data_IF_232019872263
#
_entry.id   IF_232019872263
#
_cell.length_a   1.000
_cell.length_b   1.000
_cell.length_c   1.000
_cell.angle_alpha   90.00
_cell.angle_beta   90.00
_cell.angle_gamma   90.00
#
_symmetry.space_group_name_H-M   'P 1'
#
loop_
_entity.id
_entity.type
_entity.pdbx_description
1 polymer ?
#
# COMPACT_ATOMS: atom_id res chain seq x y z
N UNK A 1 -7.92 -62.82 29.74
CA UNK A 1 -8.04 -62.44 27.70
C UNK A 1 -8.94 -61.46 28.03
N UNK A 2 -8.61 -60.26 27.20
CA UNK A 2 -9.09 -58.87 27.35
C UNK A 2 -9.82 -58.88 26.15
N UNK A 3 -11.12 -58.36 26.44
CA UNK A 3 -11.87 -57.56 24.79
C UNK A 3 -12.64 -56.81 25.68
N UNK A 4 -12.54 -55.73 25.92
CA UNK A 4 -12.74 -54.71 24.23
C UNK A 4 -15.04 -54.65 24.84
N UNK A 5 -15.41 -53.62 24.94
CA UNK A 5 -15.30 -52.45 24.59
C UNK A 5 -16.07 -51.36 25.36
N UNK A 6 -15.99 -50.09 25.84
CA UNK A 6 -15.45 -49.07 25.68
C UNK A 6 -16.61 -48.40 24.42
N UNK A 7 -17.34 -47.36 24.75
CA UNK A 7 -17.83 -46.31 24.43
C UNK A 7 -19.20 -45.87 24.17
N UNK A 8 -20.07 -46.37 24.97
CA UNK A 8 -21.43 -45.44 24.56
C UNK A 8 -21.36 -44.22 25.39
N UNK A 9 -21.79 -42.98 25.19
CA UNK A 9 -21.92 -41.45 25.01
C UNK A 9 -20.59 -40.20 24.83
N UNK A 10 -20.86 -40.29 23.34
CA UNK A 10 -20.34 -39.39 22.83
C UNK A 10 -20.91 -38.98 21.38
N UNK A 11 -22.19 -38.64 21.31
CA UNK A 11 -22.98 -38.85 19.65
C UNK A 11 -24.19 -37.69 20.11
N UNK A 12 -24.22 -36.83 20.63
CA UNK A 12 -25.22 -35.86 21.26
C UNK A 12 -24.70 -34.57 20.83
N UNK A 13 -24.11 -33.72 20.40
CA UNK A 13 -22.69 -32.77 20.69
C UNK A 13 -22.43 -32.11 19.63
N UNK A 14 -22.71 -32.49 18.02
CA UNK A 14 -22.75 -31.77 16.78
C UNK A 14 -23.82 -31.48 15.71
N UNK A 15 -24.90 -31.67 16.05
CA UNK A 15 -25.62 -30.84 15.13
C UNK A 15 -25.98 -29.55 15.33
N UNK A 16 -25.99 -28.89 16.27
CA UNK A 16 -26.01 -27.20 16.32
C UNK A 16 -25.40 -25.73 15.85
N UNK A 17 -24.34 -26.50 15.10
CA UNK A 17 -23.52 -25.16 14.62
C UNK A 17 -23.46 -25.41 12.68
N UNK A 18 -24.62 -25.57 12.62
CA UNK A 18 -24.61 -25.49 10.53
C UNK A 18 -25.42 -24.51 10.35
N UNK A 19 -25.90 -23.52 10.91
CA UNK A 19 -26.83 -22.67 10.35
C UNK A 19 -26.60 -21.77 10.71
N UNK A 20 -25.07 -20.53 10.67
CA UNK A 20 -25.01 -18.89 10.84
C UNK A 20 -23.50 -19.09 9.95
N UNK A 21 -23.95 -19.70 8.42
CA UNK A 21 -23.23 -18.12 6.90
C UNK A 21 -24.24 -17.69 6.83
N UNK A 22 -24.57 -16.38 7.71
CA UNK A 22 -25.09 -15.31 7.32
C UNK A 22 -23.89 -14.83 5.70
N UNK A 23 -25.04 -14.70 4.90
CA UNK A 23 -24.29 -14.19 3.76
C UNK A 23 -23.90 -12.98 4.19
N UNK A 24 -22.37 -12.82 4.50
CA UNK A 24 -21.90 -11.64 4.49
C UNK A 24 -21.88 -10.85 3.29
N UNK A 25 -23.22 -9.74 2.87
CA UNK A 25 -23.01 -8.70 2.15
C UNK A 25 -21.79 -8.33 1.62
N UNK A 26 -21.16 -8.52 0.45
CA UNK A 26 -20.01 -7.44 0.53
C UNK A 26 -20.25 -6.73 0.66
N UNK A 27 -19.74 -5.75 1.63
CA UNK A 27 -19.57 -4.71 1.98
C UNK A 27 -18.85 -3.60 1.10
N UNK A 28 -19.95 -3.12 -0.05
CA UNK A 28 -19.75 -2.71 -1.08
C UNK A 28 -19.36 -0.72 -0.31
N UNK A 29 -17.84 -0.80 0.16
CA UNK A 29 -17.70 0.71 0.75
C UNK A 29 -17.71 1.51 -0.46
N UNK A 30 -18.95 2.37 -0.35
CA UNK A 30 -18.84 2.89 -1.48
C UNK A 30 -17.57 4.16 -0.80
N UNK A 31 -17.03 4.59 -1.35
CA UNK A 31 -16.14 5.44 -1.04
C UNK A 31 -16.27 6.83 -0.58
N UNK A 32 -16.88 7.33 -0.65
CA UNK A 32 -17.76 8.64 -0.55
C UNK A 32 -16.49 9.42 -0.08
N UNK A 33 -15.92 10.47 -1.25
CA UNK A 33 -15.05 11.41 -1.34
C UNK A 33 -15.50 12.61 -0.22
N UNK A 34 -15.35 12.43 1.14
CA UNK A 34 -15.38 13.66 1.81
C UNK A 34 -14.02 14.78 1.90
N UNK A 35 -14.77 15.40 1.09
CA UNK A 35 -13.45 16.92 0.81
C UNK A 35 -13.34 17.72 2.43
N UNK A 36 -11.82 16.91 2.91
CA UNK A 36 -11.39 17.64 3.91
C UNK A 36 -10.35 18.95 3.60
N UNK A 37 -10.40 19.98 3.70
CA UNK A 37 -9.49 21.36 2.93
C UNK A 37 -8.07 20.79 3.47
N UNK A 38 -7.57 19.87 4.61
CA UNK A 38 -6.48 20.52 5.36
C UNK A 38 -5.35 18.57 4.91
N UNK A 39 -5.98 17.70 3.93
CA UNK A 39 -5.69 16.15 3.40
C UNK A 39 -4.73 16.25 2.03
N UNK A 40 -3.46 15.93 1.82
CA UNK A 40 -2.70 16.32 0.72
C UNK A 40 -3.85 15.21 -0.16
N UNK A 41 -3.86 15.92 -1.62
CA UNK A 41 -4.32 14.78 -2.69
C UNK A 41 -3.36 15.50 -3.89
N UNK A 42 -2.93 13.88 -4.33
CA UNK A 42 -2.09 14.15 -5.57
C UNK A 42 -3.44 14.41 -6.65
N UNK A 43 -4.69 14.11 -6.59
CA UNK A 43 -5.39 14.25 -8.11
C UNK A 43 -6.26 15.29 -7.64
N UNK A 44 -7.46 15.49 -9.01
CA UNK A 44 -8.57 16.57 -8.53
C UNK A 44 -9.94 15.12 -7.97
N UNK A 45 -10.76 15.68 -8.04
CA UNK A 45 -12.02 14.83 -7.71
C UNK A 45 -12.77 14.24 -9.27
N UNK A 46 -12.39 14.87 -10.33
CA UNK A 46 -12.92 14.87 -11.79
C UNK A 46 -11.91 14.11 -11.94
N UNK A 47 -10.75 13.56 -11.78
CA UNK A 47 -10.05 13.21 -12.16
C UNK A 47 -9.63 11.55 -11.52
N UNK A 48 -9.58 11.70 -10.52
CA UNK A 48 -9.73 10.15 -9.84
C UNK A 48 -11.44 10.01 -10.07
N UNK A 49 -12.18 10.38 -10.51
CA UNK A 49 -13.32 9.21 -11.15
C UNK A 49 -13.45 9.35 -12.78
N UNK A 50 -12.25 9.73 -13.48
CA UNK A 50 -11.68 8.96 -14.66
C UNK A 50 -10.60 8.16 -14.41
N UNK A 51 -9.77 7.97 -13.84
CA UNK A 51 -8.39 6.71 -13.68
C UNK A 51 -9.26 5.75 -13.33
N UNK A 52 -8.50 4.29 -14.29
CA UNK A 52 -8.69 3.04 -13.88
C UNK A 52 -8.43 2.92 -12.66
N UNK A 53 -9.30 1.78 -12.12
CA UNK A 53 -9.14 0.89 -10.71
C UNK A 53 -7.61 0.98 -10.13
N UNK A 54 -6.71 0.36 -11.28
CA UNK A 54 -5.12 0.52 -10.82
C UNK A 54 -4.94 1.66 -10.60
N UNK A 55 -5.01 3.15 -11.58
CA UNK A 55 -4.83 4.21 -11.19
C UNK A 55 -5.14 4.83 -9.80
N UNK A 56 -6.44 4.90 -9.91
CA UNK A 56 -6.99 5.05 -8.49
C UNK A 56 -6.21 4.59 -7.44
N UNK A 57 -6.14 3.05 -7.55
CA UNK A 57 -5.36 2.32 -6.21
C UNK A 57 -4.15 2.86 -6.46
N UNK A 58 -3.50 3.65 -6.58
CA UNK A 58 -1.70 4.21 -6.90
C UNK A 58 -2.48 5.70 -6.10
N UNK A 59 -3.29 6.49 -6.82
CA UNK A 59 -3.25 7.79 -6.22
C UNK A 59 -3.68 7.30 -4.74
N UNK A 60 -4.54 6.88 -4.36
CA UNK A 60 -4.84 6.69 -2.73
C UNK A 60 -3.98 6.02 -1.60
N UNK A 61 -3.03 5.20 -2.34
CA UNK A 61 -2.15 5.28 -1.67
C UNK A 61 -1.01 6.00 -1.48
N UNK A 62 -0.71 6.41 -2.54
CA UNK A 62 0.21 7.96 -2.30
C UNK A 62 -0.41 9.05 -1.24
N UNK A 63 -1.72 9.46 -1.34
CA UNK A 63 -1.78 9.99 -0.89
C UNK A 63 -2.20 9.93 0.55
N UNK A 64 -2.61 8.29 0.90
CA UNK A 64 -2.49 7.97 2.59
C UNK A 64 -0.90 7.84 2.45
N UNK A 65 -0.13 7.93 1.94
CA UNK A 65 1.57 7.62 2.60
C UNK A 65 1.95 8.84 2.61
N UNK A 66 1.62 10.21 1.57
CA UNK A 66 2.03 11.46 2.28
C UNK A 66 1.25 12.06 3.21
N UNK A 67 0.36 12.05 3.47
CA UNK A 67 -1.01 12.30 4.89
C UNK A 67 -0.16 11.97 5.65
N UNK A 68 0.67 10.93 5.94
CA UNK A 68 1.14 10.03 7.00
C UNK A 68 1.94 10.27 7.23
N UNK A 69 3.09 11.00 6.36
CA UNK A 69 4.34 11.45 6.28
C UNK A 69 4.13 12.69 6.76
N UNK A 70 3.66 13.57 6.57
CA UNK A 70 3.23 14.88 7.02
C UNK A 70 2.44 15.21 8.57
N UNK A 71 1.83 14.25 8.85
CA UNK A 71 1.61 13.84 10.36
C UNK A 71 2.65 13.50 11.00
N UNK A 72 3.34 12.45 10.84
CA UNK A 72 4.45 11.94 11.70
C UNK A 72 5.53 13.13 11.50
N UNK A 73 6.05 13.44 10.67
CA UNK A 73 7.36 14.79 10.58
C UNK A 73 6.47 15.95 11.38
N UNK A 74 5.37 16.72 11.12
CA UNK A 74 4.97 17.38 12.14
C UNK A 74 5.08 17.13 13.54
N UNK A 75 4.26 16.01 14.03
CA UNK A 75 4.59 15.53 15.87
C UNK A 75 5.97 15.08 15.49
N UNK A 76 6.67 14.94 14.57
CA UNK A 76 8.64 14.55 15.06
C UNK A 76 9.22 15.74 14.63
N UNK A 77 9.88 16.72 14.19
CA UNK A 77 10.39 17.35 13.19
C UNK A 77 11.67 17.08 13.07
N UNK A 78 12.26 16.30 14.02
CA UNK A 78 13.63 15.98 13.95
C UNK A 78 13.53 14.37 12.91
N UNK A 79 12.79 13.96 12.98
CA UNK A 79 13.14 12.39 12.76
C UNK A 79 12.55 12.43 11.08
N UNK A 80 13.02 12.01 10.28
CA UNK A 80 13.23 11.55 8.94
C UNK A 80 12.12 10.03 8.63
N UNK A 81 11.21 10.10 8.10
CA UNK A 81 10.53 8.91 7.69
C UNK A 81 10.13 8.78 6.43
N UNK A 82 9.80 7.76 6.27
CA UNK A 82 9.98 7.07 4.57
C UNK A 82 8.64 6.34 4.65
N UNK A 83 7.89 6.07 3.34
CA UNK A 83 6.52 5.19 3.29
C UNK A 83 7.21 4.02 1.96
N UNK A 84 6.79 3.23 1.97
CA UNK A 84 7.32 2.08 1.22
C UNK A 84 5.95 1.22 0.77
N UNK A 85 5.05 1.97 -0.49
CA UNK A 85 3.89 1.36 -1.20
C UNK A 85 3.84 0.21 -1.76
N UNK A 86 3.38 -1.05 -1.77
CA UNK A 86 3.35 -2.14 -2.59
C UNK A 86 2.04 -2.45 -3.47
N UNK A 87 2.13 -2.22 -5.06
CA UNK A 87 0.71 -2.19 -5.55
C UNK A 87 0.86 -3.67 -6.51
N UNK A 88 -0.69 -3.80 -6.67
CA UNK A 88 -1.04 -5.22 -7.32
C UNK A 88 -1.60 -4.94 -8.75
N UNK A 89 -1.83 -5.79 -9.71
CA UNK A 89 -2.91 -5.38 -10.48
C UNK A 89 -4.03 -6.22 -10.12
N UNK A 90 -3.44 -7.27 -9.17
CA UNK A 90 -4.96 -7.99 -8.82
C UNK A 90 -5.28 -7.14 -7.40
N UNK A 91 -6.24 -6.56 -7.23
CA UNK A 91 -6.54 -5.85 -5.94
C UNK A 91 -6.47 -6.75 -4.87
N UNK A 92 -6.89 -7.61 -4.85
CA UNK A 92 -7.07 -8.86 -3.83
C UNK A 92 -5.74 -9.46 -3.30
N UNK A 93 -4.87 -8.83 -3.90
CA UNK A 93 -3.67 -9.47 -3.56
C UNK A 93 -2.98 -8.28 -2.37
N UNK A 94 -3.71 -8.82 -0.49
CA UNK A 94 -3.68 -7.84 0.44
C UNK A 94 -1.87 -7.29 0.61
N UNK A 95 -1.49 -8.50 0.79
CA UNK A 95 0.24 -7.94 0.95
C UNK A 95 1.16 -6.81 -0.17
N UNK A 96 0.78 -7.09 -1.66
CA UNK A 96 1.30 -6.45 -2.73
C UNK A 96 0.15 -5.80 -2.61
N UNK A 97 -0.85 -4.87 -1.86
CA UNK A 97 -1.42 -4.06 -2.24
C UNK A 97 -1.38 -2.97 -0.66
N UNK A 98 0.21 -2.66 -0.02
CA UNK A 98 0.04 -2.18 1.36
C UNK A 98 0.69 -0.93 1.49
N UNK A 99 0.39 -0.10 2.37
CA UNK A 99 1.63 1.29 2.63
C UNK A 99 2.49 0.64 4.00
N UNK A 100 3.54 0.49 3.92
CA UNK A 100 4.63 0.24 5.29
C UNK A 100 5.24 1.74 5.29
N UNK A 101 5.68 2.18 6.85
CA UNK A 101 5.39 3.72 7.03
C UNK A 101 6.77 3.18 7.77
N UNK A 102 8.34 4.03 7.88
CA UNK A 102 9.29 3.63 9.06
C UNK A 102 9.69 4.93 9.43
N UNK A 103 11.06 4.81 10.44
CA UNK A 103 12.03 5.85 10.20
C UNK A 103 12.73 6.21 9.17
N UNK A 104 13.42 6.96 8.47
CA UNK A 104 14.40 6.52 7.51
C UNK A 104 15.54 6.63 8.00
N UNK A 105 16.27 5.81 8.31
CA UNK A 105 17.45 4.94 8.94
C UNK A 105 18.39 5.88 7.98
N UNK A 106 18.99 6.98 9.23
CA UNK A 106 20.31 7.80 8.28
C UNK A 106 21.69 6.77 8.19
N UNK A 107 21.85 7.03 6.62
CA UNK A 107 23.02 6.30 6.59
C UNK A 107 24.18 7.13 7.02
N UNK A 108 24.80 7.13 8.61
CA UNK A 108 25.80 7.41 8.46
C UNK A 108 26.79 6.14 8.09
N UNK A 109 27.64 7.05 7.29
CA UNK A 109 28.56 6.51 6.01
C UNK A 109 29.58 5.71 6.62
N UNK A 110 29.68 4.94 7.77
CA UNK A 110 31.07 4.51 8.17
C UNK A 110 31.14 2.80 8.21
N UNK A 111 29.69 1.91 7.53
CA UNK A 111 30.15 0.71 7.37
C UNK A 111 29.61 0.49 5.75
N UNK A 112 29.30 0.41 4.67
CA UNK A 112 28.47 0.08 3.48
C UNK A 112 29.70 -1.00 3.40
N UNK A 113 29.09 -2.12 3.50
CA UNK A 113 29.60 -3.54 2.24
C UNK A 113 28.83 -3.31 0.97
N UNK A 114 29.14 -4.17 0.23
CA UNK A 114 28.71 -3.92 -1.33
C UNK A 114 27.32 -4.65 -0.95
N UNK A 115 27.64 -5.09 0.09
CA UNK A 115 25.80 -6.00 0.23
C UNK A 115 24.35 -5.28 0.94
N UNK A 116 25.28 -4.06 1.28
CA UNK A 116 24.28 -2.94 1.91
C UNK A 116 23.88 -1.69 0.60
N UNK A 117 24.53 -1.80 -0.17
CA UNK A 117 23.99 -0.85 -1.14
C UNK A 117 22.63 -1.55 -1.89
N UNK A 118 21.48 -0.74 -1.04
CA UNK A 118 19.90 -0.73 -1.93
C UNK A 118 20.40 -0.82 -3.33
N UNK A 119 19.75 -1.80 -4.01
CA UNK A 119 19.36 -2.00 -5.79
C UNK A 119 19.02 -0.55 -6.22
N UNK A 120 19.89 -0.23 -7.31
CA UNK A 120 19.67 0.94 -7.59
C UNK A 120 17.78 0.98 -8.11
N UNK A 121 17.14 1.86 -7.98
CA UNK A 121 15.96 2.22 -8.31
C UNK A 121 15.75 1.82 -10.48
N UNK A 122 14.81 0.88 -10.12
CA UNK A 122 14.71 0.86 -11.80
C UNK A 122 13.94 2.08 -12.64
N UNK A 123 13.26 3.07 -11.79
CA UNK A 123 13.37 4.54 -11.97
C UNK A 123 12.89 4.88 -10.76
N UNK A 124 12.76 6.73 -11.22
CA UNK A 124 12.53 7.81 -10.66
C UNK A 124 11.41 8.55 -10.97
N UNK A 125 10.48 9.26 -9.66
CA UNK A 125 10.06 10.36 -10.49
C UNK A 125 9.42 11.27 -9.39
N UNK A 126 9.49 12.51 -9.61
CA UNK A 126 9.33 13.96 -8.61
C UNK A 126 7.91 14.13 -8.87
N UNK A 127 6.82 14.85 -8.15
CA UNK A 127 5.30 14.89 -8.08
C UNK A 127 5.02 15.95 -7.27
N UNK A 128 5.15 16.95 -8.33
CA UNK A 128 4.75 18.42 -7.57
C UNK A 128 3.57 18.76 -7.70
N UNK A 129 2.76 18.05 -8.37
CA UNK A 129 1.28 18.15 -8.58
C UNK A 129 0.86 16.93 -9.71
N UNK A 130 -0.47 17.41 -10.09
CA UNK A 130 -1.09 16.64 -11.18
C UNK A 130 -1.13 15.62 -12.14
N UNK A 131 -0.31 16.83 -13.23
CA UNK A 131 0.37 15.83 -14.60
C UNK A 131 1.67 15.28 -14.23
N UNK A 132 2.55 15.42 -13.03
CA UNK A 132 3.33 14.81 -12.65
C UNK A 132 3.46 13.22 -11.99
N UNK A 133 2.38 13.66 -11.10
CA UNK A 133 1.33 12.17 -10.71
C UNK A 133 1.06 11.25 -11.70
N UNK A 134 0.17 11.66 -12.48
CA UNK A 134 -0.33 10.66 -13.81
C UNK A 134 1.08 10.41 -14.83
N UNK A 135 2.17 10.85 -15.29
CA UNK A 135 2.85 10.76 -15.41
C UNK A 135 3.64 9.48 -15.24
N UNK A 136 4.28 9.53 -13.63
CA UNK A 136 4.60 8.87 -12.97
C UNK A 136 4.12 7.41 -13.14
N UNK A 137 2.90 7.52 -12.69
CA UNK A 137 2.01 6.81 -12.63
C UNK A 137 1.86 5.74 -14.09
N UNK A 138 1.85 6.36 -14.93
CA UNK A 138 1.72 5.89 -16.23
C UNK A 138 3.28 5.28 -16.82
N UNK A 139 4.23 5.76 -16.36
CA UNK A 139 5.77 5.07 -16.71
C UNK A 139 5.73 4.21 -15.64
N UNK A 140 5.14 4.10 -14.08
CA UNK A 140 5.25 2.51 -13.33
C UNK A 140 3.95 1.29 -14.11
N UNK A 141 2.93 1.72 -14.58
CA UNK A 141 2.42 0.85 -14.86
C UNK A 141 2.93 0.33 -16.38
N UNK A 142 3.59 1.07 -17.17
CA UNK A 142 4.26 0.51 -18.81
C UNK A 142 5.38 -0.42 -18.22
N UNK A 143 6.19 0.01 -17.41
CA UNK A 143 7.68 -0.60 -16.51
C UNK A 143 6.68 -1.86 -16.51
N UNK A 144 5.64 -1.85 -15.20
CA UNK A 144 4.53 -3.55 -15.30
C UNK A 144 4.78 -4.16 -16.11
N UNK A 145 4.57 -3.64 -17.43
CA UNK A 145 3.80 -4.07 -18.74
C UNK A 145 4.79 -5.14 -19.08
N UNK A 146 6.52 -3.74 -19.28
CA UNK A 146 7.15 -4.53 -20.32
C UNK A 146 8.14 -5.47 -19.38
N UNK A 147 8.20 -5.46 -17.73
CA UNK A 147 8.71 -6.43 -16.95
C UNK A 147 7.76 -7.84 -17.06
N UNK A 148 6.76 -7.87 -17.59
CA UNK A 148 5.46 -9.00 -17.08
C UNK A 148 5.86 -9.18 -15.62
N UNK A 149 6.02 -8.34 -14.79
CA UNK A 149 5.20 -7.35 -13.38
C UNK A 149 4.07 -7.81 -12.62
N UNK A 150 3.41 -8.40 -12.04
CA UNK A 150 2.32 -7.54 -11.23
C UNK A 150 2.23 -6.98 -10.52
N UNK A 151 3.01 -7.19 -9.73
CA UNK A 151 3.57 -5.60 -8.57
C UNK A 151 4.57 -5.22 -8.59
N UNK A 152 5.07 -4.03 -8.28
CA UNK A 152 5.74 -3.05 -7.79
C UNK A 152 5.97 -2.92 -6.53
N UNK A 153 7.20 -2.17 -6.41
CA UNK A 153 7.39 -2.01 -4.53
C UNK A 153 7.94 0.06 -5.26
N UNK A 154 7.66 0.65 -4.26
CA UNK A 154 8.20 2.10 -4.80
C UNK A 154 8.00 2.98 -3.53
N UNK A 155 9.22 3.20 -3.07
CA UNK A 155 9.80 3.97 -1.57
C UNK A 155 9.19 5.65 -2.07
N UNK A 156 8.57 6.44 -1.22
CA UNK A 156 7.78 7.29 -1.31
C UNK A 156 8.33 8.55 -0.55
N UNK A 157 9.15 9.46 -0.67
CA UNK A 157 9.78 10.72 0.75
C UNK A 157 9.60 12.49 -0.16
N UNK A 158 9.33 12.75 1.29
CA UNK A 158 8.93 14.33 0.84
C UNK A 158 10.17 15.13 0.31
N UNK A 159 10.04 15.60 -0.28
CA UNK A 159 11.43 16.40 -1.27
C UNK A 159 11.17 17.96 -0.44
N UNK A 160 12.21 18.73 -0.49
CA UNK A 160 12.69 19.70 -0.11
C UNK A 160 11.86 21.18 -0.40
N UNK A 161 11.18 20.79 -1.69
CA UNK A 161 10.14 21.66 -1.79
C UNK A 161 8.67 21.40 -1.97
N UNK A 162 8.31 20.70 -1.21
CA UNK A 162 6.98 20.28 -0.71
C UNK A 162 6.62 19.48 -1.80
N UNK A 163 7.24 18.76 -2.53
CA UNK A 163 6.36 17.82 -3.51
C UNK A 163 6.85 16.31 -2.79
N UNK A 164 6.62 15.34 -3.65
CA UNK A 164 7.20 13.75 -3.58
C UNK A 164 8.09 13.05 -4.65
N UNK A 165 8.65 12.72 -4.36
CA UNK A 165 10.23 11.48 -4.87
C UNK A 165 9.02 10.48 -4.68
N UNK A 166 9.33 9.68 -5.94
CA UNK A 166 8.87 8.00 -5.72
C UNK A 166 10.13 7.51 -6.37
N UNK A 167 10.88 6.50 -6.02
CA UNK A 167 11.56 5.60 -6.58
C UNK A 167 11.09 4.17 -6.39
N UNK A 168 11.02 3.08 -7.55
CA UNK A 168 10.23 2.08 -7.85
C UNK A 168 11.31 1.06 -8.03
N UNK A 169 10.72 -0.14 -7.88
CA UNK A 169 11.84 -1.39 -8.20
C UNK A 169 10.47 -2.80 -8.34
#
# INVERSE_FOLDING_TARGET
>A
MKKYQSSLLFATICVLFLFSCTKDKALVTRTTYLENAGVYKSVTKEEYLKASILERRFIDQIDGAVNALDILKKNNPQQDYVAIITIDKDPNNKLHNSILIGIAENKNDDMKTDADADPAPDGKCHVCGLISAYSCISEVEKYMDAKNQDSISATITRSADNCVDIKYH
#
